data_IF_095710941925
#
_entry.id   IF_095710941925
#
_cell.length_a   1.000
_cell.length_b   1.000
_cell.length_c   1.000
_cell.angle_alpha   90.00
_cell.angle_beta   90.00
_cell.angle_gamma   90.00
#
_symmetry.space_group_name_H-M   'P 1'
#
loop_
_entity.id
_entity.type
_entity.pdbx_description
1 polymer ?
#
# COMPACT_ATOMS: atom_id res chain seq x y z
N UNK A 1 -3.06 4.75 -10.88
CA UNK A 1 -2.68 3.78 -9.59
C UNK A 1 -3.91 3.75 -8.79
N UNK A 2 -4.53 2.79 -8.70
CA UNK A 2 -5.45 2.66 -7.31
C UNK A 2 -4.73 2.39 -6.15
N UNK A 3 -5.02 3.46 -4.81
CA UNK A 3 -4.53 3.10 -3.54
C UNK A 3 -3.76 4.49 -3.08
N UNK A 4 -3.72 5.15 -4.32
CA UNK A 4 -2.69 6.56 -4.05
C UNK A 4 -3.17 8.09 -3.90
N UNK A 5 -3.25 8.66 -3.22
CA UNK A 5 -4.00 10.11 -3.53
C UNK A 5 -2.61 11.07 -3.58
N UNK A 6 -1.20 10.64 -4.46
CA UNK A 6 -0.48 11.79 -4.53
C UNK A 6 -0.03 11.25 -6.07
N UNK A 7 0.90 12.56 -6.87
CA UNK A 7 2.15 11.97 -7.82
C UNK A 7 3.00 11.37 -7.15
N UNK A 8 3.42 10.00 -7.32
CA UNK A 8 4.55 9.55 -6.77
C UNK A 8 5.42 9.54 -7.88
N UNK A 9 7.05 9.17 -7.60
CA UNK A 9 8.11 9.33 -8.56
C UNK A 9 8.20 7.59 -8.75
N UNK A 10 8.65 7.30 -9.93
CA UNK A 10 8.77 6.39 -10.69
C UNK A 10 9.53 5.22 -9.68
N UNK A 11 10.41 5.39 -8.89
CA UNK A 11 11.06 4.27 -8.08
C UNK A 11 10.18 3.79 -7.18
N UNK A 12 9.58 4.97 -6.72
CA UNK A 12 8.22 4.52 -5.32
C UNK A 12 7.07 4.07 -6.28
N UNK A 13 6.59 3.95 -7.67
CA UNK A 13 5.61 3.52 -7.83
C UNK A 13 5.72 2.65 -8.50
N UNK A 14 7.33 1.41 -8.48
CA UNK A 14 7.60 0.12 -8.91
C UNK A 14 7.67 -0.30 -8.02
N UNK A 15 8.22 0.20 -6.49
CA UNK A 15 7.19 -0.49 -5.11
C UNK A 15 6.31 -1.00 -5.05
N UNK A 16 4.89 0.13 -5.40
CA UNK A 16 3.48 0.53 -4.71
C UNK A 16 3.17 -0.47 -5.77
N UNK A 17 3.31 -0.86 -6.91
CA UNK A 17 3.14 -2.13 -7.85
C UNK A 17 3.33 -3.39 -7.06
N UNK A 18 4.43 -3.58 -6.30
CA UNK A 18 4.31 -4.71 -5.77
C UNK A 18 3.91 -4.97 -4.51
N UNK A 19 3.62 -4.15 -3.62
CA UNK A 19 2.81 -3.86 -3.23
C UNK A 19 1.24 -4.15 -2.88
N UNK A 20 0.82 -3.47 -4.49
CA UNK A 20 -0.45 -4.05 -5.18
C UNK A 20 -0.52 -5.52 -5.68
N UNK A 21 0.37 -5.59 -6.50
CA UNK A 21 0.57 -6.84 -6.84
C UNK A 21 0.24 -8.17 -5.14
N UNK A 22 0.79 -7.73 -4.20
CA UNK A 22 0.80 -8.68 -2.91
C UNK A 22 -0.93 -9.00 -2.61
N UNK A 23 -1.83 -7.53 -2.38
CA UNK A 23 -2.88 -7.26 -2.54
C UNK A 23 -3.78 -7.95 -3.00
N UNK A 24 -3.45 -7.78 -4.51
CA UNK A 24 -4.62 -8.76 -5.17
C UNK A 24 -4.07 -10.12 -4.76
N UNK A 25 -3.34 -10.67 -4.79
CA UNK A 25 -3.13 -12.15 -4.17
C UNK A 25 -4.60 -12.86 -3.17
N UNK A 26 -4.39 -11.53 -2.30
CA UNK A 26 -5.41 -11.31 -0.92
C UNK A 26 -7.10 -11.22 -1.13
N UNK A 27 -7.12 -11.05 -2.43
CA UNK A 27 -8.56 -10.63 -3.17
C UNK A 27 -8.78 -8.75 -2.60
N UNK A 28 -7.70 -8.50 -2.09
CA UNK A 28 -7.74 -6.82 -1.90
C UNK A 28 -6.97 -5.94 -2.48
N UNK A 29 -6.94 -4.55 -2.26
CA UNK A 29 -6.60 -3.39 -3.08
C UNK A 29 -6.19 -2.46 -1.50
N UNK A 30 -4.58 -2.42 -1.24
CA UNK A 30 -4.31 -1.80 -0.80
C UNK A 30 -3.85 -0.05 -0.89
N UNK A 31 -4.60 0.98 0.16
CA UNK A 31 -4.98 2.51 0.05
C UNK A 31 -4.06 2.90 1.04
N UNK A 32 -3.05 3.66 0.73
CA UNK A 32 -1.79 4.25 1.29
C UNK A 32 -2.15 5.34 2.43
N UNK A 33 -2.36 5.64 3.50
CA UNK A 33 -2.43 6.49 4.31
C UNK A 33 -0.70 7.86 4.06
N UNK A 34 0.06 6.64 4.76
CA UNK A 34 1.48 7.44 4.50
C UNK A 34 2.85 6.53 4.43
N UNK A 35 3.96 6.68 4.60
CA UNK A 35 4.88 6.04 4.64
C UNK A 35 5.76 6.72 5.64
N UNK A 36 6.98 5.83 6.18
CA UNK A 36 8.04 6.23 7.12
C UNK A 36 9.02 7.12 6.61
N UNK A 37 9.05 6.97 5.41
CA UNK A 37 10.21 7.98 4.87
C UNK A 37 11.44 7.16 5.14
N UNK A 38 11.64 5.66 5.45
CA UNK A 38 12.76 5.40 5.32
C UNK A 38 13.56 5.07 4.13
N UNK A 39 13.07 5.15 2.77
CA UNK A 39 14.40 5.50 1.68
C UNK A 39 14.52 4.27 1.24
N UNK A 40 14.50 3.31 1.62
CA UNK A 40 15.51 1.96 1.31
C UNK A 40 15.74 1.96 0.07
N UNK A 41 16.95 2.02 -0.50
CA UNK A 41 17.44 1.58 -1.76
C UNK A 41 17.07 0.13 -2.28
N UNK A 42 16.61 -0.50 -3.27
CA UNK A 42 16.82 -1.84 -3.37
C UNK A 42 16.23 -2.43 -4.99
N UNK A 43 17.46 -2.73 -5.60
CA UNK A 43 17.29 -2.01 -7.37
C UNK A 43 16.90 -1.22 -7.62
N UNK A 44 16.24 -1.11 -8.21
CA UNK A 44 15.67 0.05 -9.22
C UNK A 44 14.75 0.49 -8.59
N UNK A 45 13.81 0.77 -7.36
CA UNK A 45 12.91 0.55 -6.33
C UNK A 45 13.21 1.48 -5.67
N UNK A 46 12.56 2.09 -4.78
CA UNK A 46 12.63 3.02 -3.34
C UNK A 46 11.87 2.59 -1.92
N UNK A 47 12.07 1.64 -1.17
CA UNK A 47 11.21 1.05 -0.28
C UNK A 47 10.61 2.08 0.41
N UNK A 48 9.97 1.53 1.24
CA UNK A 48 9.27 2.19 2.95
C UNK A 48 8.40 1.44 3.17
N UNK A 49 8.55 1.29 4.49
CA UNK A 49 7.29 1.09 5.41
C UNK A 49 6.14 1.85 5.26
N UNK A 50 4.73 1.11 4.88
CA UNK A 50 3.54 2.24 4.44
C UNK A 50 2.51 2.10 5.68
N UNK A 51 1.82 3.00 6.04
CA UNK A 51 1.00 2.36 6.50
C UNK A 51 -0.86 3.28 5.57
N UNK A 52 -1.87 2.04 5.80
CA UNK A 52 -3.05 2.50 5.22
C UNK A 52 -3.98 1.21 5.27
N UNK A 53 -4.74 0.96 4.37
CA UNK A 53 -6.03 0.47 4.74
C UNK A 53 -5.96 -1.04 3.58
N UNK A 54 -5.78 -2.34 3.60
CA UNK A 54 -6.33 -3.22 2.65
C UNK A 54 -7.62 -4.07 2.83
N UNK A 55 -8.25 -3.41 1.45
CA UNK A 55 -9.16 -3.27 1.44
C UNK A 55 -9.93 -4.68 0.43
N UNK A 56 -10.97 -5.26 0.90
CA UNK A 56 -11.27 -6.15 -0.16
C UNK A 56 -11.99 -5.55 -1.18
N UNK A 57 -11.90 -6.47 -2.60
CA UNK A 57 -12.40 -5.90 -3.89
C UNK A 57 -13.79 -5.74 -3.90
N UNK A 58 -14.13 -6.65 -3.05
CA UNK A 58 -15.73 -5.76 -3.08
C UNK A 58 -16.41 -4.79 -2.73
N UNK A 59 -15.64 -4.44 -1.82
CA UNK A 59 -15.77 -2.72 -0.60
C UNK A 59 -14.62 -1.58 -1.49
N UNK A 60 -13.82 -2.37 -2.45
CA UNK A 60 -12.72 -1.32 -3.26
C UNK A 60 -13.31 0.11 -3.67
N UNK A 61 -14.19 -0.12 -4.38
CA UNK A 61 -14.85 1.00 -5.08
C UNK A 61 -15.65 2.21 -3.63
N UNK A 62 -16.27 1.58 -3.24
CA UNK A 62 -16.52 2.66 -2.08
C UNK A 62 -15.53 3.38 -1.03
N UNK A 63 -14.75 2.50 -0.74
CA UNK A 63 -13.75 2.81 -0.05
C UNK A 63 -12.80 4.20 -0.85
N UNK A 64 -12.93 3.87 -1.68
CA UNK A 64 -12.00 4.68 -2.58
C UNK A 64 -12.64 5.99 -3.01
N UNK A 65 -13.63 6.33 -2.99
CA UNK A 65 -14.47 7.66 -2.81
C UNK A 65 -14.40 8.44 -1.70
N UNK A 66 -14.52 7.44 -0.66
CA UNK A 66 -14.37 8.00 0.74
C UNK A 66 -12.78 8.64 1.38
N UNK A 67 -12.17 7.64 0.41
CA UNK A 67 -10.11 7.50 1.19
C UNK A 67 -9.53 8.83 -0.12
N UNK A 68 -10.71 9.17 -1.73
CA UNK A 68 -10.01 10.23 -2.20
C UNK A 68 -10.85 11.52 -1.81
N UNK A 69 -12.08 11.46 -1.04
CA UNK A 69 -12.43 12.54 -0.43
C UNK A 69 -11.79 13.17 1.52
N UNK A 70 -10.55 12.51 1.51
CA UNK A 70 -10.07 12.17 2.94
C UNK A 70 -11.35 12.07 4.31
N UNK A 71 -12.52 11.03 3.84
CA UNK A 71 -13.44 10.82 4.74
C UNK A 71 -13.63 9.44 5.11
N UNK A 72 -12.44 8.89 5.06
CA UNK A 72 -12.21 7.70 5.85
C UNK A 72 -12.55 7.58 7.53
N UNK A 73 -13.94 7.16 7.96
CA UNK A 73 -13.84 6.94 9.44
C UNK A 73 -13.46 5.45 9.92
N UNK A 74 -13.53 5.67 11.54
CA UNK A 74 -13.22 5.07 12.18
C UNK A 74 -13.79 3.13 11.84
N UNK A 75 -14.93 2.98 11.28
CA UNK A 75 -15.22 1.74 10.62
C UNK A 75 -14.19 0.88 9.87
N UNK A 76 -13.61 1.84 9.48
CA UNK A 76 -12.61 0.74 8.30
C UNK A 76 -11.08 0.72 8.89
N UNK A 77 -11.29 0.92 10.50
CA UNK A 77 -10.15 0.32 11.53
C UNK A 77 -9.30 -0.69 11.20
N UNK A 78 -10.83 -1.73 11.48
CA UNK A 78 -10.42 -3.50 11.42
C UNK A 78 -9.61 -3.53 9.89
N UNK A 79 -9.50 -2.52 8.97
CA UNK A 79 -8.83 -2.68 7.55
C UNK A 79 -7.44 -2.27 7.83
N UNK A 80 -6.86 -1.49 8.69
CA UNK A 80 -5.61 -0.90 8.74
C UNK A 80 -4.65 -2.33 9.32
N UNK A 81 -3.40 -1.16 8.27
CA UNK A 81 -2.22 -2.31 7.98
C UNK A 81 -1.25 -1.71 8.15
N UNK A 82 0.03 -2.65 8.27
CA UNK A 82 1.40 -1.89 8.31
C UNK A 82 1.73 -2.69 6.59
N UNK A 83 2.65 -2.18 6.10
CA UNK A 83 2.70 -3.25 4.95
C UNK A 83 3.89 -2.90 4.92
N UNK A 84 5.06 -3.91 5.35
CA UNK A 84 6.50 -3.68 6.17
C UNK A 84 7.53 -4.64 4.61
N UNK A 85 8.01 -3.81 4.29
CA UNK A 85 9.17 -4.48 2.91
C UNK A 85 10.09 -5.27 3.77
N UNK A 86 9.96 -7.17 3.27
CA UNK A 86 10.91 -7.78 3.78
C UNK A 86 11.94 -8.34 2.46
N UNK A 87 13.59 -8.14 3.02
CA UNK A 87 14.22 -8.67 1.95
C UNK A 87 15.35 -9.37 2.39
N UNK A 88 15.04 -11.04 1.88
CA UNK A 88 15.69 -12.04 2.37
C UNK A 88 16.28 -12.82 0.96
N UNK A 89 17.60 -12.76 0.93
CA UNK A 89 18.28 -13.65 0.26
C UNK A 89 18.33 -13.17 -0.96
N UNK A 90 18.41 -11.62 -1.54
CA UNK A 90 17.81 -10.72 -2.71
C UNK A 90 16.69 -10.48 -3.12
N UNK A 91 15.69 -11.36 -2.73
CA UNK A 91 14.49 -11.26 -2.74
C UNK A 91 13.71 -9.98 -1.89
N UNK A 92 12.21 -9.51 -2.65
CA UNK A 92 11.73 -8.66 -1.85
C UNK A 92 10.30 -9.31 -1.87
N UNK A 93 10.16 -9.65 -0.39
CA UNK A 93 8.70 -9.82 -0.25
C UNK A 93 8.19 -8.75 0.74
N UNK A 94 6.36 -9.12 0.68
CA UNK A 94 5.56 -7.67 1.20
C UNK A 94 4.97 -8.16 2.26
N UNK A 95 5.00 -8.03 3.71
CA UNK A 95 3.92 -8.40 4.85
C UNK A 95 3.04 -7.17 5.13
N UNK A 96 1.91 -8.08 5.23
CA UNK A 96 0.69 -7.28 5.85
C UNK A 96 0.84 -7.53 7.32
N UNK A 97 0.61 -6.35 8.13
CA UNK A 97 0.43 -6.72 10.06
C UNK A 97 -0.48 -5.57 10.43
#
# INVERSE_FOLDING_TARGET
>A
MQGLRTEENDRFLRYFEVVQAKAKEENSVFFMDFGQCDDIAFKYMKLDCLFGWLIPNEMADNFEELYLRLKVDDRWDDFCVWVTPNIENGKLSIIFE
#
